data_IF_076968694016
#
_entry.id   IF_076968694016
#
_cell.length_a   1.000
_cell.length_b   1.000
_cell.length_c   1.000
_cell.angle_alpha   90.00
_cell.angle_beta   90.00
_cell.angle_gamma   90.00
#
_symmetry.space_group_name_H-M   'P 1'
#
loop_
_entity.id
_entity.type
_entity.pdbx_description
1 polymer ?
#
# COMPACT_ATOMS: atom_id res chain seq x y z
N UNK A 1 34.73 -28.03 -12.27
CA UNK A 1 34.70 -27.16 -11.12
C UNK A 1 33.13 -26.45 -11.42
N UNK A 2 33.39 -25.79 -12.17
CA UNK A 2 31.87 -24.77 -12.51
C UNK A 2 30.30 -25.95 -12.49
N UNK A 3 30.72 -27.52 -12.95
CA UNK A 3 29.47 -28.54 -13.03
C UNK A 3 29.35 -28.64 -11.50
N UNK A 4 30.22 -29.06 -10.54
CA UNK A 4 29.94 -29.92 -9.20
C UNK A 4 29.26 -28.47 -8.67
N UNK A 5 29.29 -27.33 -8.46
CA UNK A 5 29.30 -26.12 -7.97
C UNK A 5 27.47 -26.02 -8.21
N UNK A 6 27.33 -25.92 -9.65
CA UNK A 6 25.76 -25.78 -9.92
C UNK A 6 24.52 -26.83 -9.72
N UNK A 7 25.59 -28.03 -9.67
CA UNK A 7 24.60 -29.07 -8.97
C UNK A 7 24.19 -29.36 -7.41
N UNK A 8 25.02 -28.80 -6.44
CA UNK A 8 25.30 -28.39 -5.39
C UNK A 8 23.89 -27.15 -4.98
N UNK A 9 24.39 -26.31 -5.64
CA UNK A 9 23.19 -25.48 -5.89
C UNK A 9 22.07 -25.92 -6.09
N UNK A 10 21.80 -26.58 -7.39
CA UNK A 10 20.45 -26.81 -7.51
C UNK A 10 19.75 -27.69 -6.66
N UNK A 11 20.19 -28.93 -6.08
CA UNK A 11 19.97 -29.44 -5.09
C UNK A 11 19.35 -29.24 -3.34
N UNK A 12 20.33 -27.85 -3.42
CA UNK A 12 20.00 -26.93 -2.31
C UNK A 12 18.66 -25.79 -2.56
N UNK A 13 18.59 -25.73 -3.48
CA UNK A 13 17.52 -24.72 -4.28
C UNK A 13 16.34 -25.53 -4.37
N UNK A 14 15.75 -27.13 -4.88
CA UNK A 14 15.35 -28.17 -5.03
C UNK A 14 14.33 -28.01 -2.97
N UNK A 15 15.14 -27.47 -2.08
CA UNK A 15 14.43 -28.23 -1.00
C UNK A 15 13.76 -26.74 -0.59
N UNK A 16 12.44 -27.01 -0.19
CA UNK A 16 11.51 -26.18 0.47
C UNK A 16 12.11 -25.36 2.10
N UNK A 17 11.56 -23.86 2.21
CA UNK A 17 11.78 -23.50 3.21
C UNK A 17 10.40 -23.45 4.04
N UNK A 18 11.07 -22.86 5.61
CA UNK A 18 10.04 -22.90 6.26
C UNK A 18 9.18 -21.46 6.88
N UNK A 19 9.25 -20.28 5.60
CA UNK A 19 8.81 -19.48 5.79
C UNK A 19 7.54 -19.03 5.51
N UNK A 20 6.51 -18.70 6.28
CA UNK A 20 5.26 -18.67 6.22
C UNK A 20 4.20 -17.22 5.45
N UNK A 21 3.51 -16.94 5.35
CA UNK A 21 3.01 -15.58 4.72
C UNK A 21 3.21 -15.40 3.07
N UNK A 22 4.05 -15.97 2.38
CA UNK A 22 3.84 -15.46 0.96
C UNK A 22 4.53 -16.69 0.07
N UNK A 23 3.76 -17.60 -0.43
CA UNK A 23 4.41 -18.94 -1.35
C UNK A 23 5.16 -18.25 -2.79
N UNK A 24 6.36 -18.56 -2.35
CA UNK A 24 8.20 -18.17 -3.20
C UNK A 24 8.18 -19.03 -4.01
N UNK A 25 7.45 -19.13 -5.31
CA UNK A 25 8.08 -20.19 -6.43
C UNK A 25 9.67 -19.99 -6.61
N UNK A 26 10.38 -18.63 -6.07
CA UNK A 26 11.95 -18.80 -6.71
C UNK A 26 12.60 -19.76 -5.68
N UNK A 27 12.68 -18.96 -4.25
CA UNK A 27 13.14 -19.76 -3.08
C UNK A 27 12.49 -21.11 -2.58
N UNK A 28 11.32 -21.14 -3.15
CA UNK A 28 10.71 -22.03 -2.03
C UNK A 28 10.22 -22.26 -0.63
N UNK A 29 10.22 -20.88 -0.39
CA UNK A 29 9.99 -20.41 0.74
C UNK A 29 11.26 -20.38 1.81
N UNK A 30 12.31 -20.55 1.35
CA UNK A 30 13.90 -20.45 2.55
C UNK A 30 14.18 -19.23 2.69
N UNK A 31 13.53 -17.89 1.65
CA UNK A 31 14.03 -16.66 1.96
C UNK A 31 15.74 -16.01 0.93
N UNK A 32 15.97 -17.17 0.47
CA UNK A 32 17.49 -17.01 -0.06
C UNK A 32 17.61 -17.90 -1.25
N UNK A 33 18.43 -17.85 -1.47
CA UNK A 33 18.85 -19.10 -2.88
C UNK A 33 20.20 -18.99 -2.74
N UNK A 34 20.91 -20.61 -3.76
CA UNK A 34 22.36 -20.30 -4.25
C UNK A 34 22.63 -20.48 -5.25
N UNK A 35 23.44 -19.70 -5.98
CA UNK A 35 24.27 -19.32 -7.28
C UNK A 35 25.61 -19.95 -6.53
N UNK A 36 25.88 -20.40 -8.31
CA UNK A 36 26.98 -20.98 -8.48
C UNK A 36 28.28 -19.73 -9.32
N UNK A 37 29.42 -19.35 -8.53
CA UNK A 37 30.19 -18.40 -8.95
C UNK A 37 31.22 -18.61 -8.52
N UNK A 38 32.36 -18.86 -9.79
CA UNK A 38 33.79 -19.10 -9.66
C UNK A 38 33.92 -20.74 -9.02
N UNK A 39 33.51 -21.69 -8.63
CA UNK A 39 33.15 -22.58 -8.44
C UNK A 39 32.71 -23.16 -6.98
N UNK A 40 32.46 -21.50 -6.53
CA UNK A 40 31.71 -21.81 -5.49
C UNK A 40 30.60 -22.03 -4.90
N UNK A 41 29.83 -22.22 -3.93
CA UNK A 41 28.20 -21.57 -3.44
C UNK A 41 28.09 -20.47 -3.11
N UNK A 42 27.09 -19.41 -3.55
CA UNK A 42 26.98 -18.02 -3.13
C UNK A 42 25.42 -18.21 -2.77
N UNK A 43 25.52 -17.53 -1.18
CA UNK A 43 24.08 -17.42 -0.79
C UNK A 43 23.63 -16.30 -1.36
N UNK A 44 22.50 -15.76 -2.08
CA UNK A 44 21.79 -14.26 -2.63
C UNK A 44 19.94 -14.68 -1.53
N UNK A 45 20.19 -13.21 -1.32
CA UNK A 45 18.91 -12.77 -0.31
C UNK A 45 17.86 -12.96 -1.49
N UNK A 46 16.29 -13.66 -1.16
CA UNK A 46 15.73 -14.08 -2.52
C UNK A 46 14.63 -12.56 -2.37
N UNK A 47 14.42 -12.22 -3.41
CA UNK A 47 13.30 -10.73 -3.47
C UNK A 47 11.80 -10.88 -3.09
N UNK A 48 11.54 -11.98 -2.52
CA UNK A 48 10.61 -11.88 -1.89
C UNK A 48 10.72 -11.84 0.17
N UNK A 49 11.27 -11.68 0.35
CA UNK A 49 12.23 -10.80 1.61
C UNK A 49 11.70 -9.50 1.70
N UNK A 50 12.05 -8.54 1.17
CA UNK A 50 10.93 -7.77 1.16
C UNK A 50 9.56 -7.48 1.02
N UNK A 51 9.11 -8.08 0.46
CA UNK A 51 7.36 -8.51 0.61
C UNK A 51 6.79 -9.30 1.67
N UNK A 52 7.70 -10.11 2.18
CA UNK A 52 7.16 -10.68 3.23
C UNK A 52 7.00 -9.68 4.72
N UNK A 53 8.42 -9.05 4.86
CA UNK A 53 8.51 -8.27 5.92
C UNK A 53 7.55 -6.81 5.45
N UNK A 54 6.90 -6.75 4.72
CA UNK A 54 6.24 -5.72 4.32
C UNK A 54 4.72 -6.20 4.71
N UNK A 55 4.12 -7.69 4.10
CA UNK A 55 3.08 -8.48 4.69
C UNK A 55 3.24 -8.63 6.13
N UNK A 56 4.10 -8.79 6.63
CA UNK A 56 4.22 -9.29 7.88
C UNK A 56 4.01 -7.26 8.84
N UNK A 57 4.44 -6.30 8.28
CA UNK A 57 4.08 -5.11 8.63
C UNK A 57 2.11 -4.93 8.61
N UNK A 58 2.18 -5.48 7.48
CA UNK A 58 0.35 -4.90 7.08
C UNK A 58 -0.26 -5.74 7.78
N UNK A 59 0.37 -7.07 8.03
CA UNK A 59 -0.93 -7.50 9.36
C UNK A 59 -0.35 -7.22 10.51
N UNK A 60 0.41 -6.51 11.08
CA UNK A 60 0.83 -5.98 12.75
C UNK A 60 -0.01 -4.73 13.00
N UNK A 61 -0.39 -4.30 11.33
CA UNK A 61 -1.49 -2.71 11.46
C UNK A 61 -2.38 -3.21 11.45
N UNK A 62 -3.06 -4.28 12.00
CA UNK A 62 -4.64 -4.40 12.74
C UNK A 62 -5.72 -5.20 11.45
N UNK A 63 -5.28 -5.52 10.42
CA UNK A 63 -5.38 -5.89 9.24
C UNK A 63 -5.75 -7.30 9.22
N UNK A 64 -4.84 -7.95 9.76
CA UNK A 64 -4.56 -9.70 10.03
C UNK A 64 -4.88 -10.62 9.13
N UNK A 65 -6.06 -11.23 9.15
CA UNK A 65 -6.71 -12.27 7.84
C UNK A 65 -7.40 -11.64 7.16
N UNK A 66 -7.51 -10.26 7.12
CA UNK A 66 -8.25 -9.17 6.10
C UNK A 66 -7.57 -9.15 4.65
N UNK A 67 -6.15 -9.07 4.65
CA UNK A 67 -5.46 -9.12 3.82
C UNK A 67 -5.33 -10.24 2.49
N UNK A 68 -5.67 -11.30 3.39
CA UNK A 68 -6.05 -12.55 2.18
C UNK A 68 -7.80 -12.68 1.77
N UNK A 69 -8.26 -11.88 2.25
CA UNK A 69 -9.70 -11.38 1.85
C UNK A 69 -9.58 -10.24 0.74
N UNK A 70 -9.01 -9.27 0.85
CA UNK A 70 -8.77 -8.33 0.11
C UNK A 70 -8.78 -8.51 -1.17
N UNK A 71 -9.23 -9.32 -2.52
CA UNK A 71 -8.30 -9.60 -3.45
C UNK A 71 -9.62 -8.72 -4.39
N UNK A 72 -8.77 -8.71 -5.86
CA UNK A 72 -9.11 -8.77 -7.00
C UNK A 72 -10.91 -8.96 -6.89
N UNK A 73 -10.61 -10.25 -6.95
CA UNK A 73 -12.08 -11.54 -6.93
C UNK A 73 -12.65 -11.39 -5.48
N UNK A 74 -12.44 -11.34 -4.68
CA UNK A 74 -13.73 -11.02 -3.47
C UNK A 74 -13.64 -9.62 -3.30
N UNK A 75 -13.28 -8.88 -3.91
CA UNK A 75 -14.02 -7.19 -4.21
C UNK A 75 -15.72 -7.27 -4.63
N UNK A 76 -16.71 -6.61 -4.40
CA UNK A 76 -18.00 -6.34 -4.51
C UNK A 76 -18.35 -5.46 -5.41
N UNK A 77 -18.23 -6.13 -6.42
CA UNK A 77 -18.25 -5.05 -7.81
C UNK A 77 -19.72 -4.96 -8.88
N UNK A 78 -20.84 -4.74 -7.54
CA UNK A 78 -22.62 -5.03 -7.84
C UNK A 78 -22.88 -3.52 -8.72
N UNK A 79 -22.30 -3.10 -8.37
CA UNK A 79 -22.65 -1.11 -9.10
C UNK A 79 -22.30 -1.00 -10.29
N UNK A 80 -22.53 0.12 -11.40
CA UNK A 80 -21.70 0.61 -12.74
C UNK A 80 -20.37 1.26 -11.93
N UNK A 81 -20.24 2.00 -10.73
CA UNK A 81 -19.37 2.66 -9.88
C UNK A 81 -18.08 1.84 -9.49
N UNK A 82 -18.72 0.66 -8.70
CA UNK A 82 -17.73 -0.08 -8.14
C UNK A 82 -17.16 -1.51 -9.13
N UNK A 83 -17.88 -1.41 -10.62
CA UNK A 83 -17.57 -2.17 -11.47
C UNK A 83 -16.33 -1.48 -11.91
N UNK A 84 -16.40 -0.03 -12.37
CA UNK A 84 -15.39 1.07 -12.85
C UNK A 84 -14.26 1.39 -12.26
N UNK A 85 -14.12 0.81 -10.54
CA UNK A 85 -13.09 1.05 -9.41
C UNK A 85 -12.56 0.02 -9.94
N UNK A 86 -12.98 -1.16 -9.96
CA UNK A 86 -11.95 -2.83 -9.81
C UNK A 86 -11.46 -2.41 -11.44
N UNK A 87 -11.85 -2.04 -12.83
CA UNK A 87 -11.63 -1.76 -13.90
C UNK A 87 -10.23 -1.00 -13.81
N UNK A 88 -10.60 0.24 -13.35
CA UNK A 88 -9.43 1.02 -13.38
C UNK A 88 -8.15 1.03 -11.81
N UNK A 89 -8.47 -0.38 -11.16
CA UNK A 89 -7.71 -0.47 -10.44
C UNK A 89 -6.70 -2.03 -10.72
N UNK A 90 -7.15 -2.61 -12.14
CA UNK A 90 -7.27 -3.42 -12.46
C UNK A 90 -5.88 -2.78 -13.42
N UNK A 91 -6.39 -1.84 -14.61
CA UNK A 91 -5.70 -1.55 -15.25
C UNK A 91 -4.64 -0.94 -14.77
N UNK A 92 -4.55 -0.12 -13.48
CA UNK A 92 -3.86 0.36 -12.68
C UNK A 92 -2.51 -0.29 -12.50
N UNK A 93 -2.47 -1.52 -12.00
CA UNK A 93 -1.99 -2.57 -11.50
C UNK A 93 -1.25 -3.05 -13.30
N UNK A 94 -1.69 -3.15 -13.88
CA UNK A 94 -0.95 -3.62 -15.13
C UNK A 94 -0.01 -2.42 -15.79
N UNK A 95 -0.50 -1.36 -15.93
CA UNK A 95 0.06 0.06 -16.18
C UNK A 95 1.30 0.10 -15.49
N UNK A 96 1.44 -0.60 -13.82
CA UNK A 96 2.53 0.10 -13.24
C UNK A 96 3.56 -1.49 -13.43
N UNK A 97 3.20 -2.30 -13.44
CA UNK A 97 3.64 -3.86 -14.00
C UNK A 97 4.90 -3.52 -15.43
N UNK A 98 4.07 -2.26 -16.03
CA UNK A 98 4.58 -2.30 -17.55
C UNK A 98 5.46 -1.00 -17.28
N UNK A 99 6.32 -0.82 -15.97
CA UNK A 99 6.90 0.60 -15.43
C UNK A 99 6.71 2.03 -15.54
N UNK A 100 5.69 1.98 -16.01
CA UNK A 100 4.99 3.18 -16.02
C UNK A 100 4.43 3.74 -14.20
N UNK A 101 4.85 4.90 -14.28
CA UNK A 101 4.89 5.30 -12.75
C UNK A 101 3.53 6.05 -12.81
N UNK A 102 2.37 6.09 -12.08
CA UNK A 102 1.09 6.79 -11.61
C UNK A 102 0.87 6.55 -10.14
N UNK A 103 0.12 7.40 -9.79
CA UNK A 103 -0.39 7.36 -8.10
C UNK A 103 -2.42 6.91 -8.22
N UNK A 104 -2.57 6.71 -7.24
CA UNK A 104 -3.77 6.32 -6.84
C UNK A 104 -4.34 6.98 -6.34
N UNK A 105 -5.96 7.78 -5.99
CA UNK A 105 -6.49 8.24 -5.18
C UNK A 105 -7.76 7.60 -5.06
N UNK A 106 -8.31 6.97 -3.58
CA UNK A 106 -9.79 6.77 -3.66
C UNK A 106 -10.36 7.68 -2.42
N UNK A 107 -11.14 8.37 -2.75
CA UNK A 107 -11.47 9.12 -1.68
C UNK A 107 -13.54 8.94 -1.55
N UNK A 108 -13.91 9.80 -0.84
CA UNK A 108 -15.49 9.49 -0.46
C UNK A 108 -16.11 8.37 0.37
N UNK A 109 -17.23 8.31 0.49
CA UNK A 109 -18.30 7.46 1.07
C UNK A 109 -17.57 6.24 2.09
N UNK A 110 -17.57 6.53 3.45
CA UNK A 110 -16.92 5.27 4.30
C UNK A 110 -17.76 3.93 4.14
N UNK A 111 -17.08 3.40 4.45
CA UNK A 111 -17.82 2.07 4.22
C UNK A 111 -17.87 1.32 2.95
N UNK A 112 -16.95 2.12 1.62
CA UNK A 112 -17.50 1.87 0.38
C UNK A 112 -16.41 0.73 -0.22
N UNK A 113 -15.37 -0.07 0.54
CA UNK A 113 -14.37 -0.67 0.20
C UNK A 113 -13.02 -0.23 -0.12
N UNK A 114 -13.00 1.23 -0.35
CA UNK A 114 -11.60 1.98 -0.38
C UNK A 114 -10.63 1.30 0.07
N UNK A 115 -10.11 0.43 1.33
CA UNK A 115 -9.73 0.01 2.07
C UNK A 115 -9.45 -1.69 1.28
N UNK A 116 -10.28 -2.31 1.33
CA UNK A 116 -10.36 -3.32 0.47
C UNK A 116 -9.22 -3.15 -0.93
N UNK A 117 -9.91 -2.59 -1.50
CA UNK A 117 -9.70 -2.12 -2.92
C UNK A 117 -8.18 -2.02 -3.45
N UNK A 118 -7.29 -1.10 -2.43
CA UNK A 118 -6.50 -0.13 -2.11
C UNK A 118 -5.54 -1.64 -2.07
N UNK A 119 -5.64 -2.53 -0.77
CA UNK A 119 -5.17 -3.01 -0.95
C UNK A 119 -5.15 -4.29 -1.56
N UNK A 120 -6.35 -4.53 -2.32
CA UNK A 120 -6.28 -5.42 -3.09
C UNK A 120 -4.82 -5.33 -3.93
N UNK A 121 -5.01 -4.29 -5.32
CA UNK A 121 -4.13 -3.04 -5.99
C UNK A 121 -2.35 -3.50 -5.05
N UNK A 122 -2.11 -3.52 -3.63
CA UNK A 122 -0.72 -3.06 -2.93
C UNK A 122 -0.52 -4.44 -3.26
N UNK A 123 -1.01 -5.63 -3.05
CA UNK A 123 -0.68 -7.21 -2.83
C UNK A 123 -0.51 -7.37 -4.24
N UNK A 124 -0.78 -6.96 -5.29
CA UNK A 124 -0.90 -7.34 -6.43
C UNK A 124 0.74 -6.51 -6.66
N UNK A 125 0.93 -5.71 -6.67
CA UNK A 125 2.34 -4.57 -6.80
C UNK A 125 3.01 -5.25 -6.36
N UNK A 126 2.95 -5.62 -4.56
CA UNK A 126 4.09 -6.85 -4.35
C UNK A 126 4.51 -8.02 -4.15
N UNK A 127 3.28 -8.51 -5.14
CA UNK A 127 3.50 -9.53 -5.99
C UNK A 127 4.43 -9.94 -7.17
N UNK A 128 4.53 -8.57 -7.99
CA UNK A 128 5.25 -7.93 -8.88
C UNK A 128 6.69 -7.67 -8.66
N UNK A 129 6.91 -7.91 -7.26
CA UNK A 129 8.23 -7.51 -6.75
C UNK A 129 8.71 -6.34 -6.19
N UNK A 130 7.94 -5.29 -6.40
CA UNK A 130 7.82 -3.90 -5.44
C UNK A 130 7.96 -4.29 -4.43
N UNK A 131 8.96 -3.00 -3.86
CA UNK A 131 8.87 -3.22 -2.13
C UNK A 131 7.52 -1.93 -1.79
N UNK A 132 6.81 -2.31 -0.60
CA UNK A 132 5.66 -1.73 -0.43
C UNK A 132 5.61 -1.33 1.36
N UNK A 133 5.06 0.03 1.57
CA UNK A 133 4.75 0.05 3.11
C UNK A 133 3.61 0.46 2.89
N UNK A 134 2.71 0.35 3.94
CA UNK A 134 1.24 0.68 4.94
C UNK A 134 1.63 1.28 5.75
N UNK A 135 0.69 2.71 5.51
CA UNK A 135 0.28 3.42 6.27
C UNK A 135 -0.92 3.87 7.04
N UNK A 136 -1.21 3.46 7.97
CA UNK A 136 -2.19 4.11 8.93
C UNK A 136 -2.38 5.43 9.58
N UNK A 137 -2.66 6.08 8.52
CA UNK A 137 -2.90 7.66 8.60
C UNK A 137 -2.48 7.86 10.46
N UNK A 138 -3.90 7.22 10.67
CA UNK A 138 -4.50 7.76 12.61
C UNK A 138 -3.11 7.11 13.24
N UNK A 139 -2.95 6.21 13.38
CA UNK A 139 -1.62 5.44 13.92
C UNK A 139 -0.13 5.73 13.65
N UNK A 140 0.20 5.86 12.29
CA UNK A 140 1.03 6.35 12.45
C UNK A 140 1.65 7.77 12.12
N UNK A 141 0.26 8.60 11.81
CA UNK A 141 0.24 10.08 11.94
C UNK A 141 0.84 10.79 13.74
N UNK A 142 0.16 9.81 14.73
CA UNK A 142 0.72 9.86 16.21
C UNK A 142 1.64 9.94 16.85
N UNK A 143 2.54 8.35 16.08
CA UNK A 143 3.68 8.23 16.74
C UNK A 143 4.97 9.05 15.75
N UNK A 144 4.60 9.91 14.76
CA UNK A 144 5.70 10.32 13.69
C UNK A 144 5.60 11.79 14.60
N UNK A 145 4.42 12.13 15.29
CA UNK A 145 4.55 13.71 15.86
C UNK A 145 5.08 13.75 17.09
N UNK A 146 4.82 12.20 18.12
CA UNK A 146 4.85 12.00 19.14
C UNK A 146 6.72 11.98 19.39
N UNK A 147 7.30 12.02 18.10
CA UNK A 147 8.97 12.36 18.01
C UNK A 147 9.47 13.63 17.15
N UNK A 148 8.64 14.36 17.04
CA UNK A 148 8.96 15.52 16.27
C UNK A 148 10.06 16.21 17.00
N UNK A 149 10.63 16.57 18.32
CA UNK A 149 11.44 16.94 18.36
C UNK A 149 13.31 15.98 18.45
N UNK A 150 12.43 14.66 18.54
CA UNK A 150 14.13 13.53 18.03
C UNK A 150 14.20 13.04 16.67
N UNK A 151 15.40 14.21 16.06
CA UNK A 151 15.32 13.89 14.62
C UNK A 151 15.68 12.09 13.86
N UNK A 152 16.59 11.50 14.67
CA UNK A 152 16.62 10.08 14.62
C UNK A 152 15.72 9.42 14.68
N UNK A 153 15.02 9.42 15.76
CA UNK A 153 13.51 8.96 15.74
C UNK A 153 12.50 8.78 14.67
N UNK A 154 12.50 10.33 14.41
CA UNK A 154 11.40 10.55 13.22
C UNK A 154 12.01 10.01 11.90
N UNK A 155 13.32 10.23 11.51
CA UNK A 155 13.98 9.83 9.97
C UNK A 155 13.55 8.26 10.05
N UNK A 156 13.63 7.85 11.43
CA UNK A 156 13.59 5.97 11.26
C UNK A 156 12.06 5.59 11.01
N UNK A 157 11.36 6.91 11.37
CA UNK A 157 9.60 6.73 11.13
C UNK A 157 9.76 6.75 9.28
N UNK A 158 10.32 8.15 9.43
CA UNK A 158 9.59 8.83 8.14
C UNK A 158 10.63 7.70 6.26
N UNK A 159 11.93 7.81 6.58
CA UNK A 159 12.30 7.61 5.64
C UNK A 159 11.93 6.24 5.06
N UNK A 160 11.32 4.97 5.38
CA UNK A 160 10.95 4.26 5.22
C UNK A 160 9.16 4.36 3.98
N UNK A 161 8.86 5.49 4.93
CA UNK A 161 7.52 5.62 3.69
C UNK A 161 7.94 6.80 2.56
N UNK A 162 9.36 7.50 3.10
CA UNK A 162 9.39 8.07 1.53
C UNK A 162 10.22 7.39 0.57
N UNK A 163 10.68 6.62 0.99
CA UNK A 163 11.60 5.96 -0.21
C UNK A 163 11.31 4.21 -0.44
N UNK A 164 10.18 4.16 0.31
CA UNK A 164 9.45 2.16 -0.91
C UNK A 164 9.14 2.87 -2.17
N UNK A 165 8.68 1.39 -2.98
CA UNK A 165 8.08 1.83 -4.25
C UNK A 165 6.92 2.10 -4.50
N UNK A 166 5.99 1.59 -3.24
CA UNK A 166 4.51 1.88 -3.25
C UNK A 166 4.47 2.19 -1.67
N UNK A 167 3.85 3.05 -1.55
CA UNK A 167 3.12 3.68 -0.31
C UNK A 167 1.91 3.78 -0.23
N UNK A 168 1.03 2.81 0.75
CA UNK A 168 -0.10 2.91 0.60
C UNK A 168 -0.65 3.84 1.77
N UNK A 169 -1.01 5.26 2.14
CA UNK A 169 -2.02 5.83 2.67
C UNK A 169 -3.23 5.37 3.03
N UNK A 170 -3.44 4.88 4.27
CA UNK A 170 -4.71 4.21 4.64
C UNK A 170 -5.44 5.65 5.59
N UNK A 171 -6.61 5.89 4.73
CA UNK A 171 -7.30 6.50 5.89
C UNK A 171 -7.13 7.97 6.50
N UNK A 172 -6.41 8.97 5.29
CA UNK A 172 -5.97 9.83 4.86
C UNK A 172 -6.79 10.94 5.58
N UNK A 173 -6.07 12.04 6.82
CA UNK A 173 -7.19 12.96 7.33
C UNK A 173 -8.32 12.20 7.66
N UNK A 174 -8.60 11.37 8.29
CA UNK A 174 -9.88 10.85 8.68
C UNK A 174 -10.23 11.99 9.64
N UNK A 175 -11.57 12.06 9.98
CA UNK A 175 -11.50 13.06 10.80
C UNK A 175 -12.19 12.16 12.07
N UNK A 176 -11.04 12.53 12.89
CA UNK A 176 -11.47 11.65 14.85
C UNK A 176 -13.01 12.34 15.23
N UNK A 177 -13.70 11.45 15.53
CA UNK A 177 -15.10 11.98 15.44
C UNK A 177 -14.86 12.26 17.53
N UNK A 178 -15.12 13.85 17.59
CA UNK A 178 -15.07 14.10 19.35
C UNK A 178 -16.22 14.35 19.39
N UNK A 179 -16.88 13.93 20.65
CA UNK A 179 -18.45 14.23 20.95
C UNK A 179 -19.38 15.26 20.85
N UNK A 180 -18.67 16.47 20.60
CA UNK A 180 -19.24 17.29 20.21
C UNK A 180 -19.05 18.32 18.89
N UNK A 181 -18.25 17.65 18.14
CA UNK A 181 -18.34 18.61 16.55
C UNK A 181 -18.43 17.92 15.47
N UNK A 182 -19.35 18.71 14.53
CA UNK A 182 -19.06 18.32 13.27
C UNK A 182 -17.54 17.97 13.23
N UNK A 183 -17.31 17.25 11.54
CA UNK A 183 -15.85 16.56 11.53
C UNK A 183 -14.36 17.20 11.61
N UNK A 184 -13.97 17.09 11.95
CA UNK A 184 -12.88 17.98 12.71
C UNK A 184 -11.90 17.66 11.69
N UNK A 185 -11.47 19.10 11.10
CA UNK A 185 -10.84 19.27 9.87
C UNK A 185 -8.93 18.68 10.91
N UNK A 186 -8.15 18.27 9.77
CA UNK A 186 -6.63 17.78 9.62
C UNK A 186 -6.07 18.77 10.47
N UNK A 187 -5.40 18.55 11.50
CA UNK A 187 -4.81 19.81 12.53
C UNK A 187 -3.03 20.69 11.47
N UNK A 188 -3.01 21.50 11.63
CA UNK A 188 -1.82 21.90 11.08
C UNK A 188 -0.48 21.09 10.80
N UNK A 189 -0.63 20.47 11.96
CA UNK A 189 0.84 19.21 11.80
C UNK A 189 0.55 18.47 11.09
N UNK A 190 -0.80 17.53 11.15
CA UNK A 190 -1.29 16.24 10.25
C UNK A 190 -0.97 16.68 8.71
N UNK A 191 -1.71 18.18 8.47
CA UNK A 191 -1.28 18.99 6.72
C UNK A 191 0.39 19.26 6.77
N UNK A 192 1.46 19.52 7.36
CA UNK A 192 2.57 19.82 7.47
C UNK A 192 3.57 18.01 7.17
N UNK A 193 2.75 16.91 8.03
CA UNK A 193 3.41 15.93 7.87
C UNK A 193 2.73 15.17 6.42
N UNK A 194 1.49 15.18 5.79
CA UNK A 194 1.05 14.76 4.55
C UNK A 194 2.15 15.66 3.39
N UNK A 195 2.25 16.78 3.70
CA UNK A 195 2.73 17.74 2.45
C UNK A 195 3.99 17.31 2.24
N UNK A 196 5.12 16.95 4.00
CA UNK A 196 6.44 16.37 3.51
C UNK A 196 6.26 15.17 3.19
N UNK A 197 6.12 13.94 3.32
CA UNK A 197 5.91 12.67 2.56
C UNK A 197 5.37 12.70 0.96
N UNK A 198 4.22 13.38 0.76
CA UNK A 198 3.92 13.82 -0.74
C UNK A 198 4.50 13.94 -1.38
N UNK A 199 4.89 15.66 -0.63
CA UNK A 199 6.21 16.49 -1.79
C UNK A 199 7.37 16.00 -1.86
N UNK A 200 8.11 14.69 -1.14
CA UNK A 200 9.36 14.06 -1.23
C UNK A 200 8.44 13.07 -2.45
N UNK A 201 7.95 12.55 -2.13
CA UNK A 201 7.31 11.42 -3.15
C UNK A 201 6.97 11.91 -4.80
N UNK A 202 6.57 12.97 -4.59
CA UNK A 202 6.52 13.97 -5.78
C UNK A 202 7.17 14.03 -6.90
N UNK A 203 8.47 14.26 -6.31
CA UNK A 203 9.38 14.61 -6.84
C UNK A 203 10.24 13.51 -7.92
N UNK A 204 9.86 11.62 -6.91
CA UNK A 204 10.59 10.85 -7.47
C UNK A 204 9.65 9.99 -8.42
N UNK A 205 10.57 10.25 -9.74
CA UNK A 205 9.46 9.75 -10.96
C UNK A 205 8.74 8.24 -10.57
N UNK A 206 9.94 7.54 -9.93
CA UNK A 206 10.05 5.98 -9.73
C UNK A 206 8.94 5.81 -8.60
N UNK A 207 8.51 6.01 -7.89
CA UNK A 207 7.52 5.97 -6.45
C UNK A 207 5.86 6.13 -7.18
N UNK A 208 5.81 5.32 -6.25
CA UNK A 208 4.13 4.90 -6.49
C UNK A 208 3.49 5.41 -4.90
N UNK A 209 2.39 5.79 -5.11
CA UNK A 209 1.49 6.35 -4.19
C UNK A 209 0.09 5.96 -4.10
N UNK A 210 -0.74 5.40 -3.56
CA UNK A 210 -1.45 4.42 -3.31
C UNK A 210 -2.44 5.19 -2.17
N UNK A 211 -3.88 6.24 -2.26
CA UNK A 211 -4.29 6.72 -1.30
C UNK A 211 -5.27 6.60 -1.15
N UNK A 212 -6.15 6.31 0.15
CA UNK A 212 -7.68 6.62 0.45
C UNK A 212 -7.73 7.57 1.63
N UNK A 213 -9.24 7.87 1.38
CA UNK A 213 -9.92 8.74 2.19
C UNK A 213 -11.19 8.38 2.56
N UNK A 214 -12.09 9.43 3.62
CA UNK A 214 -12.94 9.60 3.54
C UNK A 214 -13.14 10.92 2.88
N UNK A 215 -12.12 11.54 2.65
CA UNK A 215 -12.66 12.71 1.88
C UNK A 215 -12.72 12.31 0.41
N UNK A 216 -13.32 13.44 -0.61
CA UNK A 216 -13.08 13.69 -2.01
C UNK A 216 -12.04 14.48 -2.46
N UNK A 217 -10.93 14.76 -3.53
CA UNK A 217 -10.06 15.03 -3.77
C UNK A 217 -10.37 17.04 -3.78
N UNK A 218 -11.32 17.14 -4.28
CA UNK A 218 -11.57 18.58 -3.92
C UNK A 218 -11.79 19.07 -2.69
N UNK A 219 -12.20 18.24 -1.61
CA UNK A 219 -12.34 18.59 0.28
C UNK A 219 -10.55 18.47 0.27
N UNK A 220 -9.39 17.86 -0.45
CA UNK A 220 -8.31 17.77 0.41
C UNK A 220 -7.83 19.17 -0.39
N UNK A 221 -8.10 19.55 -1.55
CA UNK A 221 -7.39 20.85 -2.46
C UNK A 221 -8.16 21.98 -1.35
N UNK A 222 -9.34 21.65 -0.72
CA UNK A 222 -9.39 22.70 0.21
C UNK A 222 -9.22 23.34 1.24
N UNK A 223 -8.19 22.01 2.19
CA UNK A 223 -7.53 21.90 3.43
C UNK A 223 -6.13 22.21 2.65
N UNK A 224 -5.61 22.09 1.61
CA UNK A 224 -4.46 22.35 1.12
C UNK A 224 -4.07 22.57 -0.03
N UNK A 225 -4.02 23.63 -1.08
CA UNK A 225 -4.39 23.27 -2.29
C UNK A 225 -2.77 22.59 -2.99
N UNK A 226 -1.48 22.83 -2.16
CA UNK A 226 -0.31 22.75 -2.61
C UNK A 226 -0.27 20.77 -2.63
N UNK A 227 -0.84 20.49 -1.69
CA UNK A 227 -0.95 19.03 -0.92
C UNK A 227 -2.01 18.68 -2.14
N UNK A 228 -3.17 18.63 -2.13
CA UNK A 228 -4.35 18.55 -3.53
C UNK A 228 -3.92 18.30 -4.37
N UNK A 229 -3.10 19.67 -5.01
CA UNK A 229 -2.60 19.79 -6.33
C UNK A 229 -1.56 18.83 -7.15
N UNK A 230 -0.74 18.01 -5.99
CA UNK A 230 0.44 17.42 -6.35
C UNK A 230 -0.42 15.77 -5.92
N UNK A 231 -1.63 15.34 -5.35
CA UNK A 231 -2.05 14.33 -5.45
C UNK A 231 -2.59 14.33 -6.83
N UNK A 232 -3.36 15.33 -6.98
CA UNK A 232 -4.32 15.71 -8.46
C UNK A 232 -3.52 14.92 -9.95
N UNK A 233 -2.17 15.67 -9.57
CA UNK A 233 -1.42 16.12 -11.23
C UNK A 233 -0.83 14.25 -11.19
N UNK A 234 -0.07 13.91 -9.76
CA UNK A 234 -0.14 12.28 -9.95
C UNK A 234 -0.72 11.56 -10.45
N UNK A 235 -2.01 11.31 -9.92
CA UNK A 235 -2.99 10.97 -10.02
C UNK A 235 -3.60 11.02 -10.97
N UNK A 236 -3.74 11.68 -12.14
CA UNK A 236 -4.13 11.88 -13.21
C UNK A 236 -4.62 10.75 -13.98
N UNK A 237 -5.85 10.62 -13.88
CA UNK A 237 -6.66 8.76 -14.35
C UNK A 237 -7.08 8.03 -13.68
N UNK A 238 -6.69 8.00 -12.57
CA UNK A 238 -6.56 7.21 -11.60
C UNK A 238 -7.49 7.95 -9.87
N UNK A 239 -8.06 8.85 -10.24
CA UNK A 239 -8.54 9.71 -9.57
C UNK A 239 -10.28 8.73 -8.81
N UNK A 240 -10.68 8.08 -8.10
CA UNK A 240 -11.55 7.50 -7.58
C UNK A 240 -12.41 8.33 -6.75
N UNK A 241 -13.32 9.23 -6.63
CA UNK A 241 -14.44 9.46 -5.90
C UNK A 241 -15.54 9.28 -5.81
N UNK A 242 -15.91 8.45 -4.87
CA UNK A 242 -17.22 7.82 -4.47
C UNK A 242 -17.89 8.60 -3.66
N UNK A 243 -19.62 8.82 -4.43
CA UNK A 243 -20.57 9.79 -3.55
C UNK A 243 -21.03 8.82 -2.63
N UNK A 244 -21.62 10.15 -1.19
CA UNK A 244 -21.96 9.89 -0.36
C UNK A 244 -23.85 9.29 -0.66
N UNK A 245 -23.55 7.93 -0.66
CA UNK A 245 -24.74 7.24 -1.00
C UNK A 245 -24.99 6.28 -0.43
N UNK A 246 -26.11 6.02 0.89
CA UNK A 246 -26.48 4.77 1.40
C UNK A 246 -26.00 3.42 0.18
N UNK A 247 -26.40 3.11 -0.58
CA UNK A 247 -26.12 2.26 -2.00
C UNK A 247 -24.45 1.83 -2.05
N UNK A 248 -23.51 2.48 -1.76
CA UNK A 248 -22.17 2.63 -1.44
C UNK A 248 -21.90 2.16 -0.27
N UNK A 249 -22.56 1.97 0.68
CA UNK A 249 -22.02 1.58 2.29
C UNK A 249 -22.39 0.13 2.50
N UNK A 250 -21.18 -0.60 2.08
CA UNK A 250 -21.61 -2.22 2.33
C UNK A 250 -21.35 -2.63 4.15
N UNK A 251 -21.37 -1.73 4.85
CA UNK A 251 -21.71 -1.95 6.52
C UNK A 251 -22.98 -1.80 6.94
N UNK A 252 -23.46 -1.15 6.13
CA UNK A 252 -25.06 -0.24 6.07
C UNK A 252 -26.40 -1.19 5.74
N UNK A 253 -25.78 -2.30 4.54
CA UNK A 253 -26.66 -2.83 4.03
C UNK A 253 -27.35 -4.05 4.33
N UNK A 254 -28.87 -3.88 4.56
CA UNK A 254 -29.27 -5.12 5.59
C UNK A 254 -29.18 -5.87 4.28
N UNK A 255 -28.49 -7.38 5.03
CA UNK A 255 -28.68 -8.31 4.42
C UNK A 255 -27.50 -9.73 3.83
N UNK A 256 -26.28 -9.29 4.36
CA UNK A 256 -25.41 -10.08 3.83
C UNK A 256 -24.75 -10.39 6.18
N UNK A 257 -25.39 -11.19 6.40
CA UNK A 257 -24.78 -11.62 7.27
C UNK A 257 -24.87 -13.45 7.11
N UNK A 258 -24.14 -13.46 6.41
CA UNK A 258 -24.13 -15.17 6.13
C UNK A 258 -22.63 -16.09 6.64
#
# INVERSE_FOLDING_TARGET
MDEWAKDQCNLMNSTPGKLKGYDCPICLNRGYIYEAENGTTKTIRCNCMPIRKTLKHIAESGFGTEIERCTFDTFKAETKLTKRIKELSVEFVELVKQDKTKWLYVGGQSGAGKTHICTAITCELLKSGKTARYMVWIDDSVAIKAVATDDAAREKLINPLKNCDVLYIDDLFKPVKEKDREKSLPSGADIRLAFEIINYRSKQPQLITIISSELALDEILEIDKALGGRINEKSEGYIMNIPNKEEYNYRLRKGDKG
#
